data_IF_553382319711
#
_entry.id   IF_553382319711
#
_cell.length_a   1.000
_cell.length_b   1.000
_cell.length_c   1.000
_cell.angle_alpha   90.00
_cell.angle_beta   90.00
_cell.angle_gamma   90.00
#
_symmetry.space_group_name_H-M   'P 1'
#
loop_
_entity.id
_entity.type
_entity.pdbx_description
1 polymer ?
#
# COMPACT_ATOMS: atom_id res chain seq x y z
N UNK A 1 -26.17 12.82 -14.54
CA UNK A 1 -25.49 11.99 -13.50
C UNK A 1 -24.37 12.43 -12.79
N UNK A 2 -23.09 12.98 -13.82
CA UNK A 2 -22.28 12.84 -13.25
C UNK A 2 -21.93 14.43 -12.74
N UNK A 3 -22.31 15.39 -12.90
CA UNK A 3 -22.51 16.57 -12.67
C UNK A 3 -23.25 16.65 -11.22
N UNK A 4 -23.77 15.97 -11.04
CA UNK A 4 -24.75 15.32 -9.31
C UNK A 4 -23.85 14.63 -8.65
N UNK A 5 -23.04 13.39 -8.96
CA UNK A 5 -22.55 12.78 -8.41
C UNK A 5 -20.99 13.49 -8.07
N UNK A 6 -20.16 14.72 -8.86
CA UNK A 6 -19.23 15.18 -8.33
C UNK A 6 -19.85 16.53 -7.37
N UNK A 7 -20.90 17.23 -7.16
CA UNK A 7 -21.47 18.10 -6.10
C UNK A 7 -21.52 17.11 -4.84
N UNK A 8 -22.22 16.03 -4.99
CA UNK A 8 -22.15 14.56 -3.31
C UNK A 8 -21.04 15.13 -3.25
N UNK A 9 -19.94 14.51 -4.11
CA UNK A 9 -18.12 13.80 -4.00
C UNK A 9 -17.80 15.20 -2.79
N UNK A 10 -17.92 17.05 -3.58
CA UNK A 10 -17.16 18.14 -3.08
C UNK A 10 -18.03 18.14 -1.28
N UNK A 11 -18.85 17.25 -1.08
CA UNK A 11 -19.67 17.57 0.20
C UNK A 11 -18.64 16.58 1.34
N UNK A 12 -18.39 15.95 0.87
CA UNK A 12 -16.85 14.23 1.31
C UNK A 12 -15.66 14.64 1.08
N UNK A 13 -15.31 15.50 0.28
CA UNK A 13 -13.51 15.20 -0.17
C UNK A 13 -13.01 17.05 1.18
N UNK A 14 -12.48 16.98 1.98
CA UNK A 14 -11.99 18.65 2.42
C UNK A 14 -11.51 19.25 1.22
N UNK A 15 -12.26 20.46 1.04
CA UNK A 15 -11.06 21.66 0.18
C UNK A 15 -11.03 22.84 0.55
N UNK A 16 -9.67 21.71 1.03
CA UNK A 16 -9.16 23.54 1.79
C UNK A 16 -8.24 24.50 1.26
N UNK A 17 -9.64 25.09 0.34
CA UNK A 17 -9.34 26.42 -0.03
C UNK A 17 -8.76 26.29 -1.36
N UNK A 18 -8.10 24.93 -2.08
CA UNK A 18 -7.14 24.71 -3.29
C UNK A 18 -8.22 24.07 -4.04
N UNK A 19 -8.21 24.39 -5.27
CA UNK A 19 -8.12 23.75 -6.74
C UNK A 19 -8.19 22.40 -6.43
N UNK A 20 -9.02 21.49 -7.03
CA UNK A 20 -8.82 19.93 -6.63
C UNK A 20 -9.55 19.55 -7.86
N UNK A 21 -8.55 18.64 -8.14
CA UNK A 21 -8.94 17.79 -9.32
C UNK A 21 -9.78 16.52 -8.68
N UNK A 22 -11.04 16.09 -9.33
CA UNK A 22 -11.83 14.95 -8.98
C UNK A 22 -12.41 14.21 -10.03
N UNK A 23 -11.98 12.62 -10.26
CA UNK A 23 -12.14 12.04 -11.28
C UNK A 23 -12.73 11.21 -10.19
N UNK A 24 -13.91 10.06 -11.23
CA UNK A 24 -14.68 9.01 -10.47
C UNK A 24 -14.86 7.90 -11.39
N UNK A 25 -14.88 6.72 -10.65
CA UNK A 25 -15.53 5.13 -11.48
C UNK A 25 -16.52 5.03 -10.54
N UNK A 26 -17.90 4.68 -11.33
CA UNK A 26 -18.84 3.23 -10.48
C UNK A 26 -18.48 2.18 -10.85
N UNK A 27 -18.60 1.55 -9.81
CA UNK A 27 -18.17 0.37 -9.36
C UNK A 27 -19.56 -1.08 -9.18
N UNK A 28 -19.58 -1.64 -10.24
CA UNK A 28 -20.05 -2.46 -10.33
C UNK A 28 -21.86 -2.43 -11.60
N UNK A 29 -22.19 -3.86 -11.85
CA UNK A 29 -23.53 -3.30 -12.88
C UNK A 29 -24.84 -3.72 -11.91
N UNK A 30 -24.80 -4.35 -10.60
CA UNK A 30 -25.92 -4.62 -9.92
C UNK A 30 -27.10 -3.38 -9.56
N UNK A 31 -27.34 -2.62 -10.08
CA UNK A 31 -28.73 -1.84 -9.87
C UNK A 31 -29.95 -2.37 -9.92
N UNK A 32 -29.65 -4.31 -9.89
CA UNK A 32 -31.02 -4.93 -9.58
C UNK A 32 -31.47 -4.96 -8.02
N UNK A 33 -31.17 -4.78 -6.99
CA UNK A 33 -31.76 -4.68 -5.98
C UNK A 33 -31.62 -3.79 -5.00
N UNK A 34 -31.02 -2.53 -5.70
CA UNK A 34 -30.97 -1.55 -4.77
C UNK A 34 -30.79 0.22 -5.86
N UNK A 35 -31.43 0.52 -5.68
CA UNK A 35 -31.66 2.36 -6.08
C UNK A 35 -30.11 3.04 -5.86
N UNK A 36 -29.00 2.25 -5.20
CA UNK A 36 -27.74 2.92 -5.00
C UNK A 36 -26.68 2.27 -5.99
N UNK A 37 -25.78 3.47 -6.54
CA UNK A 37 -24.89 3.29 -7.72
C UNK A 37 -23.65 3.17 -6.36
N UNK A 38 -22.86 2.44 -6.45
CA UNK A 38 -21.30 2.31 -5.83
C UNK A 38 -20.34 3.38 -6.73
N UNK A 39 -19.94 4.25 -6.35
CA UNK A 39 -18.82 5.06 -6.53
C UNK A 39 -18.00 5.44 -6.24
N UNK A 40 -16.19 5.12 -6.41
CA UNK A 40 -15.32 5.25 -6.14
C UNK A 40 -15.03 6.66 -6.47
N UNK A 41 -14.81 7.87 -5.93
CA UNK A 41 -14.12 9.16 -6.18
C UNK A 41 -12.67 8.72 -5.76
N UNK A 42 -11.84 9.83 -6.63
CA UNK A 42 -10.46 9.91 -6.03
C UNK A 42 -10.41 12.02 -6.18
N UNK A 43 -9.95 11.89 -5.44
CA UNK A 43 -9.01 13.95 -5.53
C UNK A 43 -8.09 14.24 -4.80
N UNK A 44 -7.00 15.05 -5.43
CA UNK A 44 -5.98 15.64 -4.93
C UNK A 44 -6.17 16.79 -5.51
N UNK A 45 -5.38 17.98 -4.45
CA UNK A 45 -5.01 19.18 -4.87
C UNK A 45 -4.24 19.54 -6.67
N UNK A 46 -4.82 20.34 -7.13
CA UNK A 46 -4.17 20.85 -8.30
C UNK A 46 -2.56 21.11 -8.17
N UNK A 47 -2.39 21.88 -7.20
CA UNK A 47 -0.69 21.82 -7.17
C UNK A 47 -0.03 20.82 -7.31
N UNK A 48 -0.03 19.87 -6.38
CA UNK A 48 0.19 18.43 -6.23
C UNK A 48 0.44 17.73 -7.78
N UNK A 49 -1.26 17.85 -8.42
CA UNK A 49 -1.28 17.34 -9.66
C UNK A 49 -0.19 18.07 -10.54
N UNK A 50 -0.11 19.20 -10.82
CA UNK A 50 0.67 20.24 -11.52
C UNK A 50 2.28 19.89 -11.28
N UNK A 51 2.47 19.83 -10.14
CA UNK A 51 3.81 19.36 -9.83
C UNK A 51 4.57 18.15 -10.48
N UNK A 52 3.57 17.51 -10.14
CA UNK A 52 3.97 15.81 -11.03
C UNK A 52 4.47 15.96 -12.43
N UNK A 53 3.02 16.57 -13.12
CA UNK A 53 2.88 16.83 -14.20
C UNK A 53 4.38 17.71 -14.99
N UNK A 54 4.79 19.04 -13.93
CA UNK A 54 5.81 19.53 -14.76
C UNK A 54 7.37 18.86 -14.42
N UNK A 55 7.41 18.17 -13.65
CA UNK A 55 8.80 16.89 -13.74
C UNK A 55 8.87 16.40 -14.60
N UNK A 56 7.32 15.30 -15.49
CA UNK A 56 7.41 15.06 -16.70
C UNK A 56 7.92 15.73 -18.33
N UNK A 57 7.09 17.01 -17.89
CA UNK A 57 7.27 17.86 -19.03
C UNK A 57 8.35 18.06 -19.43
N UNK A 58 9.29 18.65 -18.44
CA UNK A 58 10.55 18.91 -18.14
C UNK A 58 11.54 17.75 -19.21
N UNK A 59 11.47 16.66 -19.16
CA UNK A 59 11.76 15.74 -19.78
C UNK A 59 11.00 15.15 -20.95
N UNK A 60 10.10 16.12 -21.64
CA UNK A 60 9.37 15.99 -23.01
C UNK A 60 8.90 14.62 -22.72
N UNK A 61 8.28 13.76 -21.77
CA UNK A 61 7.26 13.26 -21.31
C UNK A 61 5.77 13.54 -21.02
N UNK A 62 4.58 13.09 -22.27
CA UNK A 62 3.34 13.84 -22.02
C UNK A 62 2.54 12.59 -21.31
N UNK A 63 2.21 12.51 -19.76
CA UNK A 63 1.17 11.66 -19.79
C UNK A 63 -0.21 11.40 -20.17
N UNK A 64 -0.83 10.74 -20.81
CA UNK A 64 -1.82 10.22 -21.08
C UNK A 64 -2.93 10.09 -20.01
N UNK A 65 -2.29 9.56 -18.93
CA UNK A 65 -2.89 8.98 -18.10
C UNK A 65 -2.37 9.29 -16.46
N UNK A 66 -2.95 9.65 -15.62
CA UNK A 66 -3.06 9.78 -14.02
C UNK A 66 -3.31 8.94 -13.02
N UNK A 67 -2.82 8.05 -12.26
CA UNK A 67 -3.48 7.23 -11.92
C UNK A 67 -3.21 7.31 -9.70
N UNK A 68 -3.78 6.58 -9.46
CA UNK A 68 -3.50 6.23 -8.03
C UNK A 68 -2.79 5.22 -7.87
N UNK A 69 -1.48 5.35 -6.76
CA UNK A 69 -0.88 4.11 -6.91
C UNK A 69 -1.49 2.96 -6.32
N UNK A 70 -2.64 2.48 -5.41
CA UNK A 70 -3.21 1.45 -4.71
C UNK A 70 -4.34 1.05 -5.42
N UNK A 71 -4.63 1.51 -6.40
CA UNK A 71 -5.52 1.78 -8.04
C UNK A 71 -4.57 0.25 -9.11
N UNK A 72 -3.60 1.45 -9.23
CA UNK A 72 -2.61 0.61 -10.32
C UNK A 72 -2.01 -0.90 -9.49
N UNK A 73 -1.71 -0.68 -8.13
CA UNK A 73 -1.01 -2.05 -7.75
C UNK A 73 -2.09 -3.23 -7.90
N UNK A 74 -3.77 -2.29 -7.56
CA UNK A 74 -4.97 -3.84 -7.27
C UNK A 74 -5.01 -4.05 -8.73
N UNK A 75 -4.99 -3.32 -9.69
CA UNK A 75 -4.98 -3.49 -11.20
C UNK A 75 -3.85 -4.56 -11.82
N UNK A 76 -2.60 -4.33 -11.31
CA UNK A 76 -1.74 -5.25 -11.67
C UNK A 76 -2.00 -6.42 -10.94
N UNK A 77 -2.43 -6.83 -9.44
CA UNK A 77 -2.66 -8.19 -8.56
C UNK A 77 -4.23 -9.05 -9.69
N UNK A 78 -4.53 -7.88 -9.69
CA UNK A 78 -6.27 -8.31 -10.94
C UNK A 78 -5.73 -9.06 -12.09
N UNK A 79 -4.51 -8.31 -13.17
CA UNK A 79 -4.22 -8.96 -14.16
C UNK A 79 -3.67 -10.56 -14.07
N UNK A 80 -3.49 -10.89 -13.20
CA UNK A 80 -3.02 -12.21 -13.05
C UNK A 80 -3.86 -13.48 -11.84
N UNK A 81 -4.80 -12.46 -10.90
CA UNK A 81 -5.63 -13.25 -9.90
C UNK A 81 -6.67 -13.05 -10.15
N UNK A 82 -7.68 -13.61 -9.72
CA UNK A 82 -8.84 -13.46 -9.04
C UNK A 82 -8.92 -13.18 -7.93
N UNK A 83 -10.10 -12.26 -7.73
CA UNK A 83 -10.78 -11.77 -6.27
C UNK A 83 -11.55 -13.20 -5.87
N UNK A 84 -11.31 -13.80 -4.76
CA UNK A 84 -12.62 -14.48 -3.84
C UNK A 84 -13.75 -14.27 -3.85
N UNK A 85 -14.72 -15.43 -4.48
CA UNK A 85 -15.86 -15.02 -4.52
C UNK A 85 -16.75 -14.60 -2.92
N UNK A 86 -15.89 -14.66 -1.89
CA UNK A 86 -16.42 -14.28 -0.62
C UNK A 86 -15.12 -14.05 0.07
N UNK A 87 -15.34 -12.81 0.80
CA UNK A 87 -14.20 -12.59 1.53
C UNK A 87 -12.95 -11.24 0.90
N UNK A 88 -12.22 -10.97 1.72
CA UNK A 88 -11.21 -10.38 1.00
C UNK A 88 -9.68 -10.47 0.68
N UNK A 89 -8.84 -10.23 -0.36
CA UNK A 89 -7.55 -10.01 -0.21
C UNK A 89 -6.95 -8.82 0.44
N UNK A 90 -5.98 -8.64 1.35
CA UNK A 90 -5.55 -7.23 1.78
C UNK A 90 -4.46 -7.26 1.49
N UNK A 91 -3.97 -6.36 0.09
CA UNK A 91 -2.37 -5.72 -0.27
C UNK A 91 -2.18 -4.56 0.60
N UNK A 92 -0.64 -5.26 0.88
CA UNK A 92 0.13 -4.20 1.91
C UNK A 92 0.87 -3.78 0.87
N UNK A 93 1.18 -2.31 0.19
CA UNK A 93 2.48 -1.85 -0.32
C UNK A 93 3.01 -1.26 0.62
N UNK A 94 4.12 -2.06 1.15
CA UNK A 94 5.14 -1.06 2.05
C UNK A 94 6.04 -0.54 1.30
N UNK A 95 5.91 0.52 1.19
CA UNK A 95 6.86 1.74 0.74
C UNK A 95 7.97 1.98 1.35
N UNK A 96 9.17 3.20 1.27
CA UNK A 96 9.66 3.10 2.14
C UNK A 96 9.22 4.36 3.18
N UNK A 97 8.10 5.51 3.01
CA UNK A 97 7.98 6.47 4.25
C UNK A 97 6.31 5.74 4.47
N UNK A 98 5.68 5.02 3.65
CA UNK A 98 4.15 4.71 4.19
C UNK A 98 3.88 2.85 3.44
N UNK A 99 2.59 2.50 4.21
CA UNK A 99 2.05 1.63 3.57
C UNK A 99 0.83 1.91 2.96
N UNK A 100 0.31 1.38 2.10
CA UNK A 100 -0.61 1.70 1.48
C UNK A 100 -1.58 0.46 1.91
N UNK A 101 -2.47 0.17 2.41
CA UNK A 101 -3.30 -1.12 3.18
C UNK A 101 -4.55 -0.75 2.13
N UNK A 102 -5.16 -1.39 1.09
CA UNK A 102 -6.02 -1.78 0.20
C UNK A 102 -6.77 -3.34 0.46
N UNK A 103 -7.78 -3.43 0.47
CA UNK A 103 -8.83 -4.39 1.01
C UNK A 103 -10.07 -4.88 -0.89
N UNK A 104 -9.34 -5.87 -1.59
CA UNK A 104 -10.32 -6.17 -2.13
C UNK A 104 -10.98 -7.31 -2.35
N UNK A 105 -12.00 -7.33 -2.77
CA UNK A 105 -13.53 -8.38 -3.05
C UNK A 105 -14.36 -8.08 -3.61
N UNK A 106 -14.48 -9.21 -4.52
CA UNK A 106 -15.50 -9.43 -5.51
C UNK A 106 -16.98 -8.83 -5.71
N UNK A 107 -17.81 -8.78 -4.03
CA UNK A 107 -19.07 -8.05 -4.00
C UNK A 107 -18.93 -6.85 -2.86
N UNK A 108 -17.64 -7.09 -2.44
CA UNK A 108 -16.91 -6.45 -1.42
C UNK A 108 -16.72 -4.17 -1.57
N UNK A 109 -16.72 -4.05 -0.63
CA UNK A 109 -16.31 -2.03 -0.88
C UNK A 109 -15.18 -2.49 -1.22
N UNK A 110 -14.44 -1.87 -2.31
CA UNK A 110 -13.41 -1.27 -1.98
C UNK A 110 -12.75 -0.36 -1.30
N UNK A 111 -11.72 -0.41 -0.70
CA UNK A 111 -11.09 0.44 0.46
C UNK A 111 -9.33 0.53 0.41
N UNK A 112 -9.29 1.90 0.56
CA UNK A 112 -7.72 1.75 1.29
C UNK A 112 -7.49 2.75 1.99
N UNK A 113 -6.25 2.52 2.81
CA UNK A 113 -5.75 4.02 3.71
C UNK A 113 -4.08 3.49 4.05
N UNK A 114 -3.45 5.12 4.02
CA UNK A 114 -2.15 4.98 4.30
C UNK A 114 -1.83 4.88 5.39
N UNK A 115 -1.01 4.59 6.23
CA UNK A 115 -0.47 4.23 7.48
C UNK A 115 1.16 4.79 7.40
N UNK A 116 1.49 5.96 8.20
CA UNK A 116 2.71 6.75 8.30
C UNK A 116 3.72 5.35 8.79
N UNK A 117 3.69 4.19 8.66
CA UNK A 117 4.85 3.29 8.56
C UNK A 117 4.89 2.22 7.46
N UNK A 118 6.56 2.78 7.14
CA UNK A 118 7.12 2.38 5.68
C UNK A 118 8.32 1.44 6.51
N UNK A 119 9.01 1.47 5.58
CA UNK A 119 10.40 0.60 5.70
C UNK A 119 11.75 1.65 5.93
N UNK A 120 11.58 2.81 6.43
CA UNK A 120 12.28 3.90 6.62
C UNK A 120 12.59 3.64 8.33
N UNK A 121 11.19 3.28 8.91
CA UNK A 121 10.88 3.44 10.16
C UNK A 121 11.85 1.91 10.96
N UNK A 122 11.46 0.67 10.11
CA UNK A 122 12.20 -0.38 10.27
C UNK A 122 14.11 0.44 10.49
N UNK A 123 14.33 0.68 9.31
CA UNK A 123 16.01 1.30 9.17
C UNK A 123 16.13 2.35 10.30
N UNK A 124 15.55 3.18 10.87
CA UNK A 124 15.68 3.93 12.04
C UNK A 124 16.01 3.35 13.09
N UNK A 125 15.03 2.08 13.53
CA UNK A 125 14.92 1.67 14.66
C UNK A 125 16.27 0.34 14.70
N UNK A 126 16.85 -0.29 13.57
CA UNK A 126 18.18 -0.71 13.60
C UNK A 126 18.87 0.77 13.88
N UNK A 127 18.74 1.34 13.00
CA UNK A 127 20.24 2.85 13.82
C UNK A 127 20.20 3.03 14.65
N UNK A 128 18.97 3.11 15.95
CA UNK A 128 18.90 3.21 17.39
C UNK A 128 19.17 2.16 18.22
N UNK A 129 18.81 1.39 17.51
CA UNK A 129 19.27 -0.26 18.40
C UNK A 129 20.39 -0.38 18.34
N UNK A 130 21.45 -0.32 17.25
CA UNK A 130 22.63 -1.24 17.07
C UNK A 130 23.40 0.19 16.58
N UNK A 131 23.60 1.32 16.46
CA UNK A 131 24.20 2.56 16.54
C UNK A 131 24.95 2.37 14.97
N UNK A 132 23.72 2.18 14.22
CA UNK A 132 23.71 1.83 12.58
C UNK A 132 24.23 3.60 11.90
N UNK A 133 25.03 3.39 10.94
CA UNK A 133 24.38 4.59 9.97
C UNK A 133 23.03 3.95 9.10
N UNK A 134 22.53 4.51 8.21
CA UNK A 134 21.65 4.33 7.34
C UNK A 134 21.75 3.11 6.09
N UNK A 135 22.71 3.48 5.68
CA UNK A 135 23.16 2.33 4.57
C UNK A 135 23.60 1.21 5.14
N UNK A 136 24.50 1.05 6.37
CA UNK A 136 24.38 0.00 7.34
C UNK A 136 23.34 -0.70 7.36
N UNK A 137 22.84 -0.44 8.23
CA UNK A 137 21.02 -0.28 8.72
C UNK A 137 20.04 -0.86 7.65
N UNK A 138 20.07 -0.14 6.48
CA UNK A 138 19.63 -1.23 4.83
C UNK A 138 19.68 -2.38 4.80
N UNK A 139 21.06 -2.29 4.39
CA UNK A 139 21.65 -3.73 4.36
C UNK A 139 21.48 -4.88 5.10
N UNK A 140 21.89 -4.46 6.38
CA UNK A 140 21.37 -5.37 7.85
C UNK A 140 20.28 -5.51 7.90
N UNK A 141 18.70 -4.12 7.29
CA UNK A 141 17.55 -4.66 7.23
C UNK A 141 17.30 -5.72 6.43
N UNK A 142 17.94 -5.91 4.79
CA UNK A 142 17.73 -6.82 3.76
C UNK A 142 18.01 -8.18 4.05
N UNK A 143 19.72 -8.53 5.07
CA UNK A 143 20.21 -9.84 4.48
C UNK A 143 19.71 -10.23 5.70
N UNK A 144 19.86 -9.61 7.37
CA UNK A 144 19.59 -10.00 8.70
C UNK A 144 18.57 -9.63 9.27
N UNK A 145 17.62 -8.85 8.30
CA UNK A 145 16.23 -8.83 9.27
C UNK A 145 16.53 -7.77 10.47
N UNK A 146 15.25 -7.88 11.07
CA UNK A 146 14.91 -6.87 12.41
C UNK A 146 15.91 -7.27 13.78
N UNK A 147 15.94 -8.28 14.17
CA UNK A 147 16.74 -8.80 15.15
C UNK A 147 18.13 -9.61 14.68
N UNK A 148 19.26 -8.95 13.98
CA UNK A 148 20.91 -9.39 13.58
C UNK A 148 20.82 -9.34 14.93
N UNK A 149 22.47 -10.37 14.87
CA UNK A 149 22.95 -10.84 15.45
C UNK A 149 24.34 -9.68 15.77
N UNK A 150 23.75 -8.67 16.60
CA UNK A 150 24.75 -7.62 16.75
C UNK A 150 24.51 -7.25 18.35
N UNK A 151 25.48 -6.67 18.93
CA UNK A 151 25.58 -5.73 20.01
C UNK A 151 24.83 -5.21 20.01
N UNK A 152 23.78 -4.74 20.88
CA UNK A 152 22.92 -3.92 20.96
C UNK A 152 23.58 -2.46 21.86
N UNK A 153 23.31 -1.53 20.93
CA UNK A 153 23.95 0.09 21.92
C UNK A 153 22.81 0.12 23.11
N UNK A 154 23.66 0.48 24.42
CA UNK A 154 23.02 0.88 25.47
C UNK A 154 22.50 2.30 24.74
N UNK A 155 21.65 2.26 25.40
CA UNK A 155 20.38 3.49 25.31
C UNK A 155 20.88 4.13 26.95
N UNK A 156 21.82 4.79 27.03
CA UNK A 156 22.27 4.95 28.51
C UNK A 156 21.53 5.19 29.48
N UNK A 157 21.64 4.82 30.65
CA UNK A 157 21.22 4.71 32.09
C UNK A 157 20.63 5.83 32.20
N UNK A 158 19.01 5.70 32.50
CA UNK A 158 17.91 6.87 32.75
C UNK A 158 16.76 6.55 32.37
N UNK A 159 16.26 5.96 31.29
CA UNK A 159 15.00 5.93 30.54
C UNK A 159 14.50 4.94 31.14
N UNK A 160 13.21 4.42 31.66
CA UNK A 160 12.21 2.95 31.70
C UNK A 160 12.48 2.48 30.43
N UNK A 161 13.29 1.63 30.04
CA UNK A 161 12.28 1.50 28.02
C UNK A 161 11.26 0.44 28.52
N UNK A 162 10.06 0.78 29.24
CA UNK A 162 9.01 0.05 29.49
C UNK A 162 8.75 -0.44 27.61
N UNK A 163 8.70 -2.14 28.19
CA UNK A 163 8.30 -2.60 26.65
C UNK A 163 8.17 -1.80 25.52
N UNK A 164 9.06 -1.70 24.83
CA UNK A 164 8.60 -0.56 23.35
C UNK A 164 8.33 -1.69 22.39
N UNK A 165 6.88 -1.81 22.37
CA UNK A 165 6.74 -2.78 21.20
C UNK A 165 7.88 -2.52 19.81
N UNK A 166 8.08 -4.00 20.12
CA UNK A 166 9.32 -3.86 18.39
C UNK A 166 8.40 -3.09 17.34
N UNK A 167 9.25 -2.63 16.27
CA UNK A 167 8.53 -1.94 15.69
C UNK A 167 7.50 -2.61 13.89
N UNK A 168 7.75 -3.73 14.21
CA UNK A 168 7.01 -4.97 13.39
C UNK A 168 5.70 -4.84 14.50
N UNK A 169 5.32 -4.81 16.10
CA UNK A 169 4.02 -4.87 16.32
C UNK A 169 3.01 -3.44 16.34
N UNK A 170 4.34 -2.53 15.92
CA UNK A 170 3.54 -1.10 15.50
C UNK A 170 2.89 -1.22 14.32
N UNK A 171 3.47 -1.96 13.54
CA UNK A 171 3.11 -2.21 11.83
C UNK A 171 1.79 -3.06 11.80
N UNK A 172 2.21 -3.89 12.30
CA UNK A 172 1.09 -5.13 12.69
C UNK A 172 -0.07 -4.35 13.40
N UNK A 173 -0.35 -3.46 14.26
CA UNK A 173 -1.56 -2.78 14.74
C UNK A 173 -1.76 -1.48 14.07
N UNK A 174 -1.36 -0.91 13.23
CA UNK A 174 -1.54 -0.49 12.29
C UNK A 174 -2.71 -1.17 11.50
N UNK A 175 -2.03 -2.21 10.93
CA UNK A 175 -2.69 -3.04 9.73
C UNK A 175 -3.88 -3.71 10.65
N UNK A 176 -3.92 -4.27 11.84
CA UNK A 176 -5.20 -4.32 12.73
C UNK A 176 -6.53 -3.50 12.93
N UNK A 177 -5.75 -2.18 12.98
CA UNK A 177 -7.05 -0.95 13.40
C UNK A 177 -7.77 -0.90 11.82
N UNK A 178 -6.81 -0.91 10.75
CA UNK A 178 -7.20 -0.80 9.51
C UNK A 178 -8.13 -1.84 9.08
N UNK A 179 -7.90 -2.85 9.41
CA UNK A 179 -8.94 -4.38 9.22
C UNK A 179 -10.61 -3.91 9.96
N UNK A 180 -10.08 -3.80 11.53
CA UNK A 180 -11.06 -3.63 12.77
C UNK A 180 -12.08 -2.19 11.87
N UNK A 181 -11.22 -1.27 11.24
CA UNK A 181 -12.50 0.14 11.02
C UNK A 181 -13.48 -0.67 9.99
N UNK A 182 -12.45 -1.56 8.72
CA UNK A 182 -13.05 -2.29 7.60
C UNK A 182 -14.65 -2.78 7.95
N UNK A 183 -14.39 -3.51 8.97
CA UNK A 183 -15.17 -4.63 9.93
C UNK A 183 -16.57 -3.90 10.28
N UNK A 184 -16.16 -2.71 10.78
CA UNK A 184 -16.90 -1.80 11.63
C UNK A 184 -18.07 -1.15 10.96
N UNK A 185 -17.33 -1.04 9.52
CA UNK A 185 -18.12 0.09 8.73
C UNK A 185 -18.93 -0.89 7.71
N UNK A 186 -18.36 -2.29 7.44
CA UNK A 186 -19.26 -2.90 6.46
C UNK A 186 -19.53 -4.42 7.04
N UNK A 187 -19.29 -4.76 8.03
CA UNK A 187 -19.24 -5.82 8.57
C UNK A 187 -18.86 -6.83 8.24
N UNK A 188 -17.82 -6.83 6.95
CA UNK A 188 -17.21 -7.95 6.19
C UNK A 188 -15.81 -7.95 7.38
N UNK A 189 -15.67 -9.90 7.28
CA UNK A 189 -14.75 -9.82 8.65
C UNK A 189 -13.93 -10.92 7.93
N UNK A 190 -13.97 -11.43 6.55
CA UNK A 190 -13.18 -12.76 6.41
C UNK A 190 -12.36 -11.89 5.20
N UNK A 191 -10.73 -12.24 5.94
CA UNK A 191 -9.34 -11.65 5.24
C UNK A 191 -8.90 -13.09 4.68
N UNK A 192 -8.95 -13.45 3.52
CA UNK A 192 -8.17 -14.71 3.23
C UNK A 192 -7.19 -14.72 2.97
N UNK A 193 -6.41 -13.60 2.60
CA UNK A 193 -4.77 -13.65 2.53
C UNK A 193 -4.38 -12.46 2.49
N UNK A 194 -3.11 -12.10 3.07
CA UNK A 194 -2.31 -10.79 2.94
C UNK A 194 -1.64 -10.99 1.35
N UNK A 195 -1.40 -9.59 0.63
CA UNK A 195 -0.17 -9.74 -0.31
C UNK A 195 0.70 -8.49 -0.32
N UNK A 196 1.72 -9.07 0.12
CA UNK A 196 3.03 -7.89 0.11
C UNK A 196 3.74 -7.39 -1.36
N UNK A 197 3.27 -6.00 -1.44
CA UNK A 197 3.78 -5.60 -2.84
C UNK A 197 5.01 -4.11 -2.51
N UNK A 198 5.20 -3.58 -3.08
CA UNK A 198 6.46 -2.93 -3.11
C UNK A 198 7.80 -3.03 -2.77
N UNK A 199 9.07 -1.82 -2.31
CA UNK A 199 10.03 -2.28 -1.49
C UNK A 199 10.33 -3.38 -0.42
N UNK A 200 9.48 -3.27 0.78
CA UNK A 200 9.37 -3.41 1.86
C UNK A 200 8.80 -4.90 1.95
N UNK A 201 8.10 -5.60 0.83
CA UNK A 201 8.13 -6.90 0.68
C UNK A 201 9.11 -8.07 0.85
N UNK A 202 9.99 -7.34 0.38
CA UNK A 202 11.65 -8.13 0.49
C UNK A 202 12.34 -8.12 2.02
N UNK A 203 11.49 -7.19 2.62
CA UNK A 203 11.71 -7.26 4.52
C UNK A 203 12.16 -8.54 4.58
N UNK A 204 13.26 -9.37 5.49
CA UNK A 204 12.79 -10.74 6.11
C UNK A 204 12.32 -10.37 7.68
N UNK A 205 12.23 -11.46 7.90
CA UNK A 205 10.73 -11.68 8.68
C UNK A 205 9.29 -11.22 9.11
N UNK A 206 9.32 -10.02 7.92
CA UNK A 206 7.62 -9.37 7.65
C UNK A 206 6.64 -10.49 7.16
N UNK A 207 6.94 -11.57 6.39
CA UNK A 207 5.91 -12.37 5.86
C UNK A 207 5.31 -12.93 7.07
N UNK A 208 6.48 -13.82 7.96
CA UNK A 208 6.55 -14.82 9.26
C UNK A 208 5.80 -14.33 10.47
N UNK A 209 6.00 -12.93 10.52
CA UNK A 209 5.37 -11.74 11.13
C UNK A 209 4.00 -12.05 11.30
N UNK A 210 3.52 -11.32 10.24
CA UNK A 210 2.27 -10.83 9.54
C UNK A 210 1.49 -12.36 9.79
N UNK A 211 2.18 -13.44 8.85
CA UNK A 211 1.35 -14.92 9.27
C UNK A 211 1.09 -15.32 10.49
N UNK A 212 1.96 -15.41 11.84
CA UNK A 212 1.76 -15.51 12.80
C UNK A 212 0.43 -14.31 13.46
N UNK A 213 0.84 -13.29 13.16
CA UNK A 213 -0.02 -12.32 13.75
C UNK A 213 -1.41 -12.46 13.40
N UNK A 214 -1.45 -12.68 12.03
CA UNK A 214 -3.10 -12.55 11.68
C UNK A 214 -3.54 -13.96 11.33
N UNK A 215 -2.67 -14.99 11.57
CA UNK A 215 -3.26 -16.45 11.55
C UNK A 215 -3.57 -16.38 9.77
N UNK A 216 -3.17 -15.70 8.93
CA UNK A 216 -3.44 -16.02 7.53
C UNK A 216 -2.63 -15.96 6.90
N UNK A 217 -3.00 -16.80 5.32
CA UNK A 217 -1.67 -17.02 4.34
C UNK A 217 -0.77 -15.42 3.84
N UNK A 218 0.39 -15.15 3.78
CA UNK A 218 0.76 -13.86 3.02
C UNK A 218 1.73 -14.17 2.32
N UNK A 219 1.76 -13.40 1.03
CA UNK A 219 2.98 -13.85 0.59
C UNK A 219 3.17 -12.47 -0.46
N UNK A 220 4.07 -12.66 -0.71
CA UNK A 220 5.17 -11.87 -2.07
C UNK A 220 4.57 -11.82 -2.65
N UNK A 221 4.07 -10.89 -3.62
CA UNK A 221 3.95 -10.79 -5.22
C UNK A 221 4.73 -10.50 -6.11
N UNK A 222 4.73 -11.25 -6.83
CA UNK A 222 5.60 -10.86 -7.95
C UNK A 222 4.37 -10.21 -9.51
N UNK A 223 4.72 -9.34 -9.83
CA UNK A 223 4.24 -9.19 -11.00
C UNK A 223 4.60 -9.34 -12.26
N UNK A 224 5.95 -10.01 -12.47
CA UNK A 224 6.42 -10.55 -13.49
C UNK A 224 6.37 -11.96 -14.13
N UNK A 225 5.54 -12.69 -12.90
CA UNK A 225 5.35 -14.08 -12.96
C UNK A 225 4.94 -14.75 -14.18
N UNK A 226 4.32 -13.97 -14.92
CA UNK A 226 3.39 -14.41 -15.92
C UNK A 226 3.73 -13.67 -17.13
N UNK A 227 4.94 -12.88 -17.13
CA UNK A 227 5.11 -11.93 -18.04
C UNK A 227 6.41 -12.81 -19.17
N UNK A 228 6.50 -12.67 -20.06
CA UNK A 228 7.67 -12.82 -20.51
C UNK A 228 8.73 -11.60 -20.45
N UNK A 229 9.75 -12.73 -20.00
CA UNK A 229 11.15 -11.21 -19.48
C UNK A 229 11.91 -11.19 -20.52
N UNK A 230 12.76 -10.01 -20.60
CA UNK A 230 13.64 -9.76 -22.37
C UNK A 230 14.99 -9.62 -21.00
N UNK A 231 15.94 -9.65 -20.69
CA UNK A 231 16.65 -9.97 -20.29
C UNK A 231 16.99 -8.35 -19.54
N UNK A 232 17.53 -8.12 -18.32
CA UNK A 232 17.95 -7.15 -18.06
C UNK A 232 16.78 -6.28 -17.25
N UNK A 233 15.74 -6.76 -16.34
CA UNK A 233 13.92 -6.44 -16.05
C UNK A 233 14.41 -5.82 -14.72
N UNK A 234 15.12 -5.27 -14.21
CA UNK A 234 15.54 -4.45 -13.01
C UNK A 234 16.18 -4.86 -12.08
N UNK A 235 16.98 -4.50 -10.85
CA UNK A 235 17.97 -4.86 -9.79
C UNK A 235 17.09 -4.58 -8.32
N UNK A 236 16.72 -5.66 -8.09
CA UNK A 236 16.14 -5.84 -6.74
C UNK A 236 14.40 -6.59 -6.61
N UNK A 237 14.00 -6.38 -5.63
CA UNK A 237 12.77 -7.91 -5.49
C UNK A 237 11.68 -7.20 -6.51
N UNK A 238 11.16 -8.33 -7.30
CA UNK A 238 10.28 -8.24 -8.14
C UNK A 238 8.39 -7.37 -7.47
N UNK A 239 8.07 -7.39 -6.24
CA UNK A 239 7.48 -6.91 -5.29
C UNK A 239 7.47 -5.01 -5.73
N UNK A 240 8.25 -4.68 -6.06
CA UNK A 240 8.92 -3.20 -5.79
C UNK A 240 8.44 -2.66 -7.35
N UNK A 241 8.03 -3.45 -8.29
CA UNK A 241 7.45 -2.81 -9.80
C UNK A 241 5.88 -2.95 -9.83
N UNK A 242 5.66 -3.94 -8.84
CA UNK A 242 3.89 -3.42 -8.98
C UNK A 242 3.51 -2.26 -9.12
N UNK A 243 3.46 -1.29 -8.64
CA UNK A 243 2.45 -0.03 -8.94
C UNK A 243 3.20 0.79 -10.66
N UNK A 244 4.44 0.09 -10.84
CA UNK A 244 4.68 0.41 -12.74
C UNK A 244 4.11 -0.66 -13.06
N UNK A 245 4.19 -1.62 -13.08
CA UNK A 245 3.18 -2.58 -13.85
C UNK A 245 1.28 -2.57 -13.95
N UNK A 246 1.22 -2.03 -12.81
CA UNK A 246 0.04 -1.60 -12.49
C UNK A 246 -0.37 -0.38 -13.72
N UNK A 247 -0.07 0.47 -14.02
CA UNK A 247 0.03 2.06 -14.86
C UNK A 247 0.48 1.30 -15.86
N UNK A 248 1.23 0.43 -16.65
CA UNK A 248 1.66 -0.12 -17.54
C UNK A 248 0.65 -0.72 -18.60
N UNK A 249 -0.41 -1.81 -17.61
CA UNK A 249 -0.97 -1.96 -18.26
C UNK A 249 -2.68 -1.26 -18.12
N UNK A 250 -2.45 -0.15 -17.99
CA UNK A 250 -3.59 0.91 -18.18
C UNK A 250 -4.25 0.89 -19.72
N UNK A 251 -4.54 0.48 -20.17
CA UNK A 251 -5.37 0.97 -21.63
C UNK A 251 -6.07 2.15 -21.57
N UNK A 252 -5.97 2.90 -22.64
CA UNK A 252 -6.31 4.30 -22.52
C UNK A 252 -7.58 4.37 -22.07
#
# INVERSE_FOLDING_TARGET
MASAMLLEARKHIPLDGSETQVDYQILGDHLEESDQVRVLIVASSKKAFESHLGLLREVDIRPTIVDVESLAVSNAYLAFNDLPEEGLVVLLDVGCRKTSITLLGRKDMFFTRDVSVGGAVFTEDLMEKYGLKFLEAEKVKAEQGLEPDLERVDAGEGGLRLASKNVLDRFGDEVNRTLRYYVKETGQSQFNKFVLVGGGAAMKDLQAYLEKKFRADVEAFDPFAQMEMVEGNGDGHPAQYTAAVGLAIREH
#
